data_IF_532538034469
#
_entry.id   IF_532538034469
#
_cell.length_a   1.000
_cell.length_b   1.000
_cell.length_c   1.000
_cell.angle_alpha   90.00
_cell.angle_beta   90.00
_cell.angle_gamma   90.00
#
_symmetry.space_group_name_H-M   'P 1'
#
loop_
_entity.id
_entity.type
_entity.pdbx_description
1 polymer ?
#
# COMPACT_ATOMS: atom_id res chain seq x y z
N UNK A 1 -37.73 13.90 -22.89
CA UNK A 1 -36.55 14.70 -22.64
C UNK A 1 -35.79 13.43 -21.72
N UNK A 2 -34.60 14.09 -22.14
CA UNK A 2 -33.50 13.16 -21.62
C UNK A 2 -32.72 13.37 -20.00
N UNK A 3 -32.78 12.53 -19.48
CA UNK A 3 -31.70 13.09 -17.75
C UNK A 3 -30.92 13.29 -18.11
N UNK A 4 -30.72 14.79 -17.24
CA UNK A 4 -29.35 15.29 -17.10
C UNK A 4 -28.68 14.59 -15.67
N UNK A 5 -28.36 13.85 -16.64
CA UNK A 5 -27.52 12.50 -14.92
C UNK A 5 -26.64 13.27 -14.22
N UNK A 6 -25.68 14.17 -14.49
CA UNK A 6 -24.77 14.78 -13.87
C UNK A 6 -25.26 15.83 -12.63
N UNK A 7 -26.39 16.49 -13.17
CA UNK A 7 -27.20 17.25 -12.13
C UNK A 7 -27.95 16.13 -10.59
N UNK A 8 -27.93 14.98 -10.89
CA UNK A 8 -28.30 14.16 -9.97
C UNK A 8 -27.25 13.63 -9.49
N UNK A 9 -25.85 13.54 -9.49
CA UNK A 9 -25.00 13.05 -8.67
C UNK A 9 -24.78 13.84 -7.40
N UNK A 10 -24.38 13.07 -6.68
CA UNK A 10 -24.49 13.38 -4.77
C UNK A 10 -23.22 14.31 -5.10
N UNK A 11 -22.72 15.45 -3.73
CA UNK A 11 -21.31 16.36 -3.79
C UNK A 11 -20.39 15.63 -3.91
N UNK A 12 -19.94 14.47 -3.32
CA UNK A 12 -19.23 13.75 -2.48
C UNK A 12 -18.17 13.56 -3.81
N UNK A 13 -19.35 12.75 -5.62
CA UNK A 13 -18.93 12.65 -6.81
C UNK A 13 -17.89 13.57 -6.96
N UNK A 14 -17.95 14.98 -6.92
CA UNK A 14 -17.07 15.64 -7.61
C UNK A 14 -15.85 15.42 -6.98
N UNK A 15 -15.53 15.15 -5.93
CA UNK A 15 -14.18 14.85 -5.28
C UNK A 15 -13.76 13.43 -5.55
N UNK A 16 -14.37 12.57 -6.46
CA UNK A 16 -13.90 11.37 -7.16
C UNK A 16 -13.22 12.10 -8.35
N UNK A 17 -12.30 11.83 -8.37
CA UNK A 17 -11.40 11.71 -9.84
C UNK A 17 -10.78 10.27 -10.32
N UNK A 18 -10.45 10.00 -12.15
CA UNK A 18 -9.74 8.67 -11.97
C UNK A 18 -8.21 8.12 -11.28
N UNK A 19 -8.08 7.29 -11.45
CA UNK A 19 -7.14 7.46 -10.41
C UNK A 19 -6.04 7.46 -11.67
N UNK A 20 -4.90 7.99 -11.54
CA UNK A 20 -3.80 7.86 -12.47
C UNK A 20 -3.09 7.01 -12.95
N UNK A 21 -3.32 5.84 -11.65
CA UNK A 21 -2.43 4.80 -12.01
C UNK A 21 -3.68 3.97 -12.88
N UNK A 22 -4.27 3.94 -13.19
CA UNK A 22 -5.93 3.51 -13.76
C UNK A 22 -5.53 3.78 -15.14
N UNK A 23 -5.32 4.45 -15.58
CA UNK A 23 -4.90 5.31 -16.55
C UNK A 23 -3.18 4.94 -17.15
N UNK A 24 -2.73 4.89 -15.99
CA UNK A 24 -1.47 4.34 -16.44
C UNK A 24 -1.53 2.58 -17.45
N UNK A 25 -2.50 2.28 -16.09
CA UNK A 25 -2.67 0.92 -16.48
C UNK A 25 -3.30 0.42 -17.92
N UNK A 26 -3.92 1.12 -18.46
CA UNK A 26 -4.60 1.31 -20.30
C UNK A 26 -3.47 1.28 -20.86
N UNK A 27 -2.30 2.24 -20.48
CA UNK A 27 -0.80 2.56 -21.29
C UNK A 27 -0.11 1.36 -21.33
N UNK A 28 -0.19 0.39 -20.08
CA UNK A 28 0.87 -0.57 -20.10
C UNK A 28 0.73 -1.67 -20.43
N UNK A 29 -0.59 -2.20 -21.29
CA UNK A 29 -1.07 -2.68 -22.10
C UNK A 29 -0.21 -3.27 -23.50
N UNK A 30 0.31 -1.78 -23.80
CA UNK A 30 0.62 -2.13 -25.35
C UNK A 30 1.99 -3.39 -25.10
N UNK A 31 2.51 -3.73 -26.56
CA UNK A 31 3.09 -5.28 -26.45
C UNK A 31 4.10 -4.51 -26.50
N UNK A 32 4.85 -5.04 -26.06
CA UNK A 32 7.00 -4.33 -25.61
C UNK A 32 6.68 -3.20 -24.38
N UNK A 33 5.71 -3.58 -23.87
CA UNK A 33 5.89 -2.43 -22.73
C UNK A 33 6.46 -2.78 -21.59
N UNK A 34 7.73 -2.04 -20.93
CA UNK A 34 8.50 -2.73 -19.39
C UNK A 34 7.91 -1.64 -18.64
N UNK A 35 6.66 -2.51 -17.82
CA UNK A 35 6.19 -1.90 -16.56
C UNK A 35 6.54 -1.71 -15.10
N UNK A 36 7.31 -0.80 -14.87
CA UNK A 36 7.63 -0.69 -13.92
C UNK A 36 6.44 0.50 -12.37
N UNK A 37 5.57 0.50 -13.01
CA UNK A 37 4.03 1.65 -12.63
C UNK A 37 2.95 0.85 -11.88
N UNK A 38 3.00 -0.34 -11.99
CA UNK A 38 2.13 -1.17 -11.33
C UNK A 38 2.92 -1.30 -9.61
N UNK A 39 1.79 -1.61 -8.80
CA UNK A 39 2.19 -2.50 -8.03
C UNK A 39 1.64 -3.66 -7.49
N UNK A 40 2.47 -4.52 -9.01
CA UNK A 40 1.38 -6.11 -9.10
C UNK A 40 2.73 -7.19 -8.55
N UNK A 41 2.47 -8.33 -7.80
CA UNK A 41 3.40 -8.99 -7.54
C UNK A 41 3.41 -9.93 -9.34
N UNK A 42 4.62 -10.87 -8.70
CA UNK A 42 5.24 -11.32 -9.99
C UNK A 42 3.94 -12.33 -10.38
N UNK A 43 3.94 -12.76 -11.38
CA UNK A 43 2.41 -13.93 -11.41
C UNK A 43 3.47 -15.44 -11.51
N UNK A 44 4.47 -15.66 -12.04
CA UNK A 44 5.26 -16.58 -11.80
C UNK A 44 5.61 -17.45 -10.72
N UNK A 45 5.51 -16.53 -9.78
CA UNK A 45 5.57 -16.80 -8.39
C UNK A 45 4.04 -17.64 -7.69
N UNK A 46 2.82 -17.02 -8.37
CA UNK A 46 1.60 -17.35 -7.74
C UNK A 46 1.56 -19.04 -7.88
N UNK A 47 1.03 -19.22 -6.56
CA UNK A 47 1.24 -20.70 -6.51
C UNK A 47 -0.35 -21.67 -7.19
N UNK A 48 -0.16 -21.62 -8.43
CA UNK A 48 -1.34 -22.16 -9.05
C UNK A 48 -2.19 -23.37 -8.55
N UNK A 49 -1.23 -24.86 -8.93
CA UNK A 49 -1.54 -25.81 -8.30
C UNK A 49 -1.63 -26.06 -6.88
N UNK A 50 -1.68 -25.06 -6.20
CA UNK A 50 -1.75 -25.05 -4.80
C UNK A 50 -3.62 -24.48 -4.98
N UNK A 51 -3.63 -23.52 -5.56
CA UNK A 51 -5.47 -22.84 -5.96
C UNK A 51 -6.22 -24.40 -6.71
N UNK A 52 -5.40 -25.02 -7.73
CA UNK A 52 -6.45 -26.22 -8.21
C UNK A 52 -6.90 -26.88 -7.23
N UNK A 53 -6.02 -27.53 -6.56
CA UNK A 53 -6.00 -28.39 -5.11
C UNK A 53 -6.94 -27.87 -4.00
N UNK A 54 -6.90 -26.86 -3.85
CA UNK A 54 -7.82 -26.04 -2.72
C UNK A 54 -9.24 -25.74 -3.37
N UNK A 55 -9.56 -25.45 -4.68
CA UNK A 55 -10.66 -25.26 -5.07
C UNK A 55 -11.02 -26.54 -5.48
N UNK A 56 -10.87 -27.46 -5.86
CA UNK A 56 -11.32 -28.57 -6.10
C UNK A 56 -11.77 -29.30 -4.87
N UNK A 57 -10.62 -29.30 -3.66
CA UNK A 57 -11.32 -29.51 -2.34
C UNK A 57 -12.50 -29.12 -1.70
N UNK A 58 -12.86 -28.06 -2.29
CA UNK A 58 -13.60 -27.10 -1.43
C UNK A 58 -14.93 -27.46 -2.25
N UNK A 59 -15.04 -27.79 -3.49
CA UNK A 59 -15.72 -27.93 -4.18
C UNK A 59 -16.81 -29.14 -3.89
N UNK A 60 -16.29 -30.27 -3.62
CA UNK A 60 -16.28 -31.74 -3.29
C UNK A 60 -16.54 -31.59 -1.66
N UNK A 61 -16.10 -31.19 -1.25
CA UNK A 61 -16.25 -31.58 0.47
C UNK A 61 -17.14 -30.16 1.04
N UNK A 62 -17.00 -29.30 0.38
CA UNK A 62 -17.54 -28.23 1.48
C UNK A 62 -18.68 -27.32 0.06
N UNK A 63 -18.86 -27.46 -0.76
CA UNK A 63 -20.06 -26.57 -1.66
C UNK A 63 -20.82 -25.54 -1.47
N UNK A 64 -21.96 -26.81 -0.40
CA UNK A 64 -22.85 -26.08 0.17
C UNK A 64 -22.77 -24.86 1.23
N UNK A 65 -21.70 -24.84 2.02
CA UNK A 65 -21.26 -23.46 2.56
C UNK A 65 -20.46 -22.56 2.18
N UNK A 66 -19.55 -23.09 1.20
CA UNK A 66 -18.63 -22.34 0.15
C UNK A 66 -19.42 -21.90 -0.79
N UNK A 67 -20.34 -21.94 -1.63
CA UNK A 67 -21.33 -20.92 -1.91
C UNK A 67 -22.91 -20.64 -1.45
N UNK A 68 -23.03 -20.56 -0.26
CA UNK A 68 -23.83 -20.04 0.46
C UNK A 68 -23.42 -18.61 1.01
N UNK A 69 -24.24 -17.99 0.94
CA UNK A 69 -24.45 -16.56 2.32
C UNK A 69 -23.35 -17.12 3.27
N UNK A 70 -22.38 -16.17 3.98
CA UNK A 70 -21.72 -16.24 5.08
C UNK A 70 -21.81 -15.04 6.24
N UNK A 71 -21.22 -15.33 7.00
CA UNK A 71 -20.78 -13.92 8.33
C UNK A 71 -20.45 -13.19 7.76
N UNK A 72 -20.76 -11.77 7.76
CA UNK A 72 -20.28 -10.33 7.46
C UNK A 72 -18.77 -10.19 8.01
N UNK A 73 -18.48 -10.75 8.77
CA UNK A 73 -17.34 -10.65 10.04
C UNK A 73 -16.16 -11.43 8.92
N UNK A 74 -16.35 -12.91 8.33
CA UNK A 74 -16.20 -13.66 7.56
C UNK A 74 -15.48 -15.00 8.07
N UNK A 75 -15.39 -15.89 7.11
CA UNK A 75 -14.76 -17.45 7.68
C UNK A 75 -13.95 -17.67 8.67
N UNK A 76 -14.70 -17.71 9.78
CA UNK A 76 -14.47 -18.15 11.11
C UNK A 76 -12.95 -19.04 10.95
N UNK A 77 -12.33 -20.19 10.29
CA UNK A 77 -11.26 -21.13 10.20
C UNK A 77 -9.98 -20.33 9.66
N UNK A 78 -10.48 -19.04 9.07
CA UNK A 78 -9.37 -18.01 7.98
C UNK A 78 -9.45 -17.01 8.97
N UNK A 79 -10.57 -16.50 10.17
CA UNK A 79 -10.23 -15.31 10.80
C UNK A 79 -9.08 -15.69 11.42
N UNK A 80 -9.21 -17.38 11.84
CA UNK A 80 -8.18 -17.76 12.63
C UNK A 80 -7.40 -18.29 12.65
N UNK A 81 -6.79 -18.75 11.42
CA UNK A 81 -5.31 -18.91 10.61
C UNK A 81 -4.90 -17.40 11.04
N UNK A 82 -5.52 -16.36 10.35
CA UNK A 82 -4.80 -14.98 10.31
C UNK A 82 -4.11 -14.62 11.91
N UNK A 83 -5.68 -14.58 12.83
CA UNK A 83 -5.00 -14.68 14.48
C UNK A 83 -3.67 -15.30 14.75
N UNK A 84 -3.65 -16.61 14.41
CA UNK A 84 -2.52 -17.48 14.47
C UNK A 84 -1.46 -16.91 13.83
N UNK A 85 -1.26 -16.61 12.59
CA UNK A 85 0.02 -15.75 12.01
C UNK A 85 0.28 -14.41 12.24
N UNK A 86 -0.49 -13.72 12.94
CA UNK A 86 -0.36 -12.26 13.66
C UNK A 86 0.50 -12.17 14.60
N UNK A 87 -0.13 -13.36 15.49
CA UNK A 87 0.92 -14.11 17.07
C UNK A 87 2.69 -14.13 16.71
N UNK A 88 2.81 -14.94 15.93
CA UNK A 88 4.50 -15.07 15.38
C UNK A 88 4.86 -13.77 15.38
N UNK A 89 4.17 -12.31 14.92
CA UNK A 89 5.00 -11.02 14.57
C UNK A 89 4.69 -10.12 16.21
N UNK A 90 3.95 -10.94 17.53
CA UNK A 90 3.78 -10.07 18.24
C UNK A 90 1.99 -9.40 18.43
N UNK A 91 1.44 -9.70 17.37
CA UNK A 91 0.16 -9.04 17.37
C UNK A 91 -0.70 -10.10 18.02
N UNK A 92 -1.29 -10.44 18.99
CA UNK A 92 -2.13 -11.24 19.59
C UNK A 92 -3.53 -10.48 19.64
N UNK A 93 -4.35 -11.30 18.70
CA UNK A 93 -5.71 -11.03 18.25
C UNK A 93 -6.26 -11.89 18.73
N UNK A 94 -7.81 -12.58 18.97
CA UNK A 94 -8.68 -12.96 18.83
C UNK A 94 -9.43 -12.88 17.32
N UNK A 95 -10.04 -14.50 17.37
CA UNK A 95 -11.00 -14.04 16.36
C UNK A 95 -12.20 -13.26 15.57
N UNK A 96 -12.96 -12.42 17.20
CA UNK A 96 -13.59 -11.18 17.11
C UNK A 96 -13.48 -10.28 17.07
N UNK A 97 -11.59 -10.17 17.16
CA UNK A 97 -10.69 -8.95 16.51
C UNK A 97 -10.64 -8.63 15.23
N UNK A 98 -10.84 -9.89 14.39
CA UNK A 98 -10.54 -9.74 12.66
C UNK A 98 -12.10 -9.76 12.12
N UNK A 99 -11.66 -8.88 11.11
CA UNK A 99 -13.08 -8.42 9.56
C UNK A 99 -12.19 -8.89 8.92
N UNK A 100 -12.93 -9.79 8.07
CA UNK A 100 -12.28 -9.93 6.35
C UNK A 100 -13.09 -9.00 5.51
N UNK A 101 -11.90 -8.56 4.90
CA UNK A 101 -12.68 -7.16 4.02
C UNK A 101 -12.33 -8.00 2.39
N UNK A 102 -12.73 -7.65 1.15
CA UNK A 102 -12.67 -7.09 0.19
C UNK A 102 -11.49 -6.90 -0.49
N UNK A 103 -10.58 -6.94 -0.10
CA UNK A 103 -8.87 -7.08 -0.11
C UNK A 103 -9.04 -4.99 0.57
N UNK A 104 -7.86 -4.79 0.80
CA UNK A 104 -7.44 -3.51 1.78
C UNK A 104 -8.22 -1.96 1.09
N UNK A 105 -8.71 -2.36 0.04
CA UNK A 105 -9.63 -0.91 -0.66
C UNK A 105 -10.81 -0.41 0.20
N UNK A 106 -11.67 -1.82 0.49
CA UNK A 106 -12.42 -2.13 1.43
C UNK A 106 -12.20 -1.34 3.07
N UNK A 107 -11.42 -2.20 3.57
CA UNK A 107 -10.91 -1.82 4.39
C UNK A 107 -10.69 -0.43 4.58
N UNK A 108 -10.10 0.22 3.83
CA UNK A 108 -9.76 2.06 3.76
C UNK A 108 -10.76 2.37 3.65
N UNK A 109 -11.69 2.09 2.65
CA UNK A 109 -13.09 2.61 2.47
C UNK A 109 -14.29 2.75 3.92
N UNK A 110 -14.12 1.58 4.41
CA UNK A 110 -14.93 1.28 5.74
C UNK A 110 -14.27 1.75 6.68
N UNK A 111 -12.94 2.32 7.44
CA UNK A 111 -12.19 3.07 7.92
C UNK A 111 -12.37 4.41 7.71
N UNK A 112 -12.75 4.83 6.41
CA UNK A 112 -13.00 6.49 5.77
C UNK A 112 -14.54 6.30 6.23
N UNK A 113 -15.58 5.89 5.82
CA UNK A 113 -17.07 5.60 6.46
C UNK A 113 -17.39 5.51 7.60
N UNK A 114 -16.83 5.09 8.14
CA UNK A 114 -16.65 4.90 9.86
C UNK A 114 -16.15 6.38 10.96
N UNK A 115 -15.35 7.11 10.26
CA UNK A 115 -14.47 8.03 11.22
C UNK A 115 -14.49 9.09 10.42
N UNK A 116 -14.47 9.45 9.09
CA UNK A 116 -14.80 10.58 8.22
C UNK A 116 -15.72 11.69 7.98
N UNK A 117 -16.45 12.29 8.43
CA UNK A 117 -17.08 13.21 8.08
C UNK A 117 -16.35 14.51 6.97
N UNK A 118 -17.32 15.18 6.35
CA UNK A 118 -16.51 15.90 5.42
C UNK A 118 -16.69 17.16 6.00
N UNK A 119 -15.22 17.27 5.87
CA UNK A 119 -14.11 18.67 6.68
C UNK A 119 -13.12 18.01 7.92
N UNK A 120 -13.49 16.88 8.04
CA UNK A 120 -12.71 16.30 8.84
C UNK A 120 -11.17 15.92 8.66
N UNK A 121 -10.32 16.30 9.84
CA UNK A 121 -8.90 16.12 9.21
C UNK A 121 -8.52 14.54 9.58
N UNK A 122 -7.28 14.09 8.56
CA UNK A 122 -6.83 12.83 8.32
C UNK A 122 -4.92 13.13 8.58
N UNK A 123 -4.39 12.83 8.91
CA UNK A 123 -3.12 13.55 9.37
C UNK A 123 -2.43 11.94 8.51
N UNK A 124 -1.75 12.10 7.41
CA UNK A 124 -0.63 11.55 6.33
C UNK A 124 0.64 11.58 5.96
N UNK A 125 1.36 10.40 5.55
CA UNK A 125 2.80 11.24 5.45
C UNK A 125 2.55 11.10 4.28
N UNK A 126 3.68 12.47 3.74
CA UNK A 126 4.10 12.67 2.43
C UNK A 126 5.52 12.45 1.98
N UNK A 127 5.54 11.55 0.56
CA UNK A 127 4.67 11.41 0.31
C UNK A 127 3.67 10.10 0.75
N UNK A 128 2.34 9.75 0.07
CA UNK A 128 1.71 8.76 0.90
C UNK A 128 1.01 7.49 -0.03
N UNK A 129 0.09 6.51 0.38
CA UNK A 129 -0.51 5.37 -0.49
C UNK A 129 -1.93 6.19 -1.44
N UNK A 130 -1.37 6.22 -2.35
CA UNK A 130 -2.62 7.05 -3.85
C UNK A 130 -4.31 6.04 -3.15
N UNK A 131 -4.32 5.12 -2.79
CA UNK A 131 -5.55 4.02 -2.53
C UNK A 131 -5.87 4.72 -1.31
N UNK A 132 -5.22 4.71 -0.22
CA UNK A 132 -6.07 5.67 0.93
C UNK A 132 -6.36 7.18 0.64
N UNK A 133 -5.59 7.62 -0.23
CA UNK A 133 -6.44 9.26 -0.39
C UNK A 133 -7.61 9.08 -1.09
N UNK A 134 -7.82 8.32 -2.37
CA UNK A 134 -8.86 7.91 -3.48
C UNK A 134 -10.12 7.46 -2.12
N UNK A 135 -9.95 6.66 -1.37
CA UNK A 135 -10.90 6.24 -0.23
C UNK A 135 -11.25 6.94 0.40
N UNK A 136 -10.38 7.90 1.19
CA UNK A 136 -10.88 8.86 2.28
C UNK A 136 -11.62 10.00 1.71
N UNK A 137 -11.21 10.61 0.53
CA UNK A 137 -11.44 11.69 -0.57
C UNK A 137 -13.28 11.61 -0.96
N UNK A 138 -13.77 10.26 -0.89
CA UNK A 138 -15.08 9.86 -0.88
C UNK A 138 -15.97 10.79 0.30
N UNK A 139 -15.25 10.62 1.25
CA UNK A 139 -15.70 11.14 2.72
C UNK A 139 -15.54 12.42 2.85
N UNK A 140 -14.73 13.14 1.95
CA UNK A 140 -14.32 14.85 2.33
C UNK A 140 -13.31 14.68 3.33
N UNK A 141 -12.15 14.31 3.36
CA UNK A 141 -11.15 14.18 4.69
C UNK A 141 -10.33 15.51 3.72
N UNK A 142 -10.09 16.13 4.69
CA UNK A 142 -8.54 17.04 4.81
C UNK A 142 -7.37 16.33 5.27
N UNK A 143 -6.74 17.28 4.69
CA UNK A 143 -5.21 15.96 4.60
C UNK A 143 -4.40 17.44 5.73
N UNK A 144 -3.84 16.53 6.62
CA UNK A 144 -2.89 16.99 7.18
C UNK A 144 -1.13 16.20 6.93
N UNK A 145 -0.70 16.90 6.30
CA UNK A 145 0.95 16.19 5.76
C UNK A 145 1.68 15.92 6.90
N UNK A 146 2.71 15.44 7.43
CA UNK A 146 4.03 14.89 7.63
C UNK A 146 5.01 14.38 6.64
N UNK A 147 6.53 15.05 6.45
CA UNK A 147 7.31 14.62 5.48
C UNK A 147 7.62 13.45 6.27
N UNK A 148 8.40 12.56 5.19
CA UNK A 148 9.31 11.69 5.94
C UNK A 148 10.93 11.62 5.23
N UNK A 149 11.19 10.88 5.78
CA UNK A 149 12.91 10.59 5.42
C UNK A 149 13.60 9.75 5.26
N UNK A 150 14.37 9.12 5.11
CA UNK A 150 15.60 7.79 5.22
C UNK A 150 15.44 6.87 6.57
N UNK A 151 14.14 7.39 7.76
CA UNK A 151 13.97 6.60 8.51
C UNK A 151 12.53 6.83 9.04
N UNK A 152 11.55 7.14 7.88
CA UNK A 152 10.48 7.28 7.95
C UNK A 152 9.35 8.03 8.46
N UNK A 153 8.79 8.55 8.66
CA UNK A 153 7.51 9.59 9.19
C UNK A 153 8.68 10.28 9.95
N UNK A 154 8.86 11.60 9.82
CA UNK A 154 9.36 12.65 10.98
C UNK A 154 8.53 13.07 12.05
N UNK A 155 8.86 12.47 13.14
CA UNK A 155 8.09 11.88 14.46
C UNK A 155 8.58 13.54 15.21
N UNK A 156 9.72 13.70 15.18
CA UNK A 156 9.93 15.40 15.96
C UNK A 156 8.94 16.79 14.79
N UNK A 157 8.09 16.58 13.89
CA UNK A 157 7.29 17.18 13.42
C UNK A 157 6.02 16.92 13.51
N UNK A 158 5.48 16.06 14.26
CA UNK A 158 4.40 15.61 14.68
C UNK A 158 3.22 16.37 15.28
N UNK A 159 4.01 16.93 16.70
CA UNK A 159 2.97 17.63 17.77
C UNK A 159 2.29 18.48 17.55
N UNK A 160 2.60 19.69 16.65
CA UNK A 160 1.83 20.79 15.87
C UNK A 160 0.41 20.31 14.73
N UNK A 161 0.73 19.44 14.22
CA UNK A 161 -0.32 18.34 13.73
C UNK A 161 -1.12 17.45 14.16
N UNK A 162 -0.40 17.01 15.40
CA UNK A 162 -1.85 16.09 16.58
C UNK A 162 -2.37 17.85 16.96
N UNK A 163 -1.95 18.35 17.53
CA UNK A 163 -2.87 19.56 17.68
C UNK A 163 -3.87 20.08 17.17
N UNK A 164 -3.78 20.06 15.84
CA UNK A 164 -5.12 20.03 14.91
C UNK A 164 -5.90 19.06 15.60
N UNK A 165 -6.34 18.41 15.54
CA UNK A 165 -6.81 17.13 16.02
C UNK A 165 -7.22 16.35 14.93
N UNK A 166 -6.67 15.72 14.15
CA UNK A 166 -7.03 14.72 13.09
C UNK A 166 -8.13 13.68 13.88
N UNK A 167 -8.68 12.68 12.93
CA UNK A 167 -9.69 12.01 13.16
C UNK A 167 -8.83 10.38 13.45
N UNK A 168 -7.81 10.57 12.62
CA UNK A 168 -6.47 9.15 12.87
C UNK A 168 -5.70 9.81 12.41
N UNK A 169 -4.44 9.38 12.08
CA UNK A 169 -3.31 8.94 11.74
C UNK A 169 -3.40 7.56 10.31
N UNK A 170 -3.01 7.97 9.28
CA UNK A 170 -2.61 6.57 8.57
C UNK A 170 -1.10 6.15 8.45
N UNK A 171 -0.69 5.43 8.55
CA UNK A 171 0.61 5.20 8.01
C UNK A 171 1.05 4.04 7.56
N UNK A 172 1.88 3.90 6.78
CA UNK A 172 2.62 2.44 6.19
C UNK A 172 4.26 2.25 6.63
N UNK A 173 3.93 1.77 7.68
CA UNK A 173 5.20 1.50 8.41
C UNK A 173 6.67 0.18 8.13
N UNK A 174 5.79 0.17 7.16
CA UNK A 174 6.88 -1.15 6.44
C UNK A 174 7.22 -1.27 4.75
N UNK A 175 8.29 -0.94 4.46
CA UNK A 175 8.30 -0.71 2.81
C UNK A 175 7.55 -0.04 2.05
N UNK A 176 7.17 1.62 2.99
CA UNK A 176 6.56 2.20 2.42
C UNK A 176 5.93 2.37 1.29
N UNK A 177 4.53 2.73 0.57
CA UNK A 177 4.52 3.09 -0.89
C UNK A 177 4.19 4.20 -0.80
N UNK A 178 4.79 5.71 -1.51
CA UNK A 178 5.66 5.01 -2.71
C UNK A 178 7.28 4.92 -2.25
N UNK A 179 7.43 4.88 -0.90
CA UNK A 179 8.82 5.50 -0.85
C UNK A 179 9.92 4.09 -0.99
N UNK A 180 9.08 2.66 -0.40
CA UNK A 180 10.22 1.95 -0.11
C UNK A 180 10.86 1.94 1.46
N UNK A 181 10.58 2.98 2.44
CA UNK A 181 11.15 3.18 3.80
C UNK A 181 10.63 2.68 4.22
N UNK A 182 11.73 1.80 5.86
CA UNK A 182 10.81 1.35 6.93
C UNK A 182 10.79 2.09 7.69
N UNK A 183 9.76 2.99 8.80
CA UNK A 183 9.74 3.39 10.20
C UNK A 183 10.40 3.23 10.73
N UNK A 184 11.82 3.45 11.09
CA UNK A 184 12.60 3.16 12.40
C UNK A 184 11.66 2.80 13.98
N UNK A 185 12.57 1.80 14.75
CA UNK A 185 11.78 1.45 15.53
C UNK A 185 11.77 2.21 16.43
N UNK A 186 13.18 3.37 16.86
CA UNK A 186 12.88 4.32 17.41
C UNK A 186 12.00 5.50 17.33
N UNK A 187 11.59 5.55 16.35
CA UNK A 187 10.33 6.38 15.76
C UNK A 187 8.80 5.90 15.91
N UNK A 188 8.75 4.49 15.59
CA UNK A 188 8.09 3.67 15.91
C UNK A 188 7.29 3.67 17.51
N UNK A 189 8.28 4.14 18.68
CA UNK A 189 7.81 4.01 19.70
C UNK A 189 7.11 5.42 20.21
N UNK A 190 8.32 6.57 19.18
CA UNK A 190 7.51 7.84 19.76
C UNK A 190 6.23 8.41 18.66
N UNK A 191 5.59 8.04 17.34
CA UNK A 191 4.66 7.78 17.06
C UNK A 191 3.68 7.11 18.06
N UNK A 192 3.55 5.62 18.85
CA UNK A 192 3.08 5.34 19.47
C UNK A 192 2.75 6.17 20.93
N UNK A 193 4.02 6.70 21.41
CA UNK A 193 3.74 7.79 22.55
C UNK A 193 3.05 8.69 22.24
N UNK A 194 3.08 9.45 21.33
CA UNK A 194 2.25 10.71 20.70
C UNK A 194 1.06 10.45 20.09
N UNK A 195 0.70 9.34 19.51
CA UNK A 195 -0.47 8.94 19.77
C UNK A 195 -1.52 9.13 20.67
N UNK A 196 -1.08 8.18 21.74
CA UNK A 196 -1.33 7.85 22.68
C UNK A 196 -1.51 9.59 23.98
N UNK A 197 -0.39 10.40 23.52
CA UNK A 197 -0.67 11.60 24.33
C UNK A 197 -1.60 12.55 24.17
N UNK A 198 -1.92 12.63 22.74
CA UNK A 198 -3.49 13.22 22.01
C UNK A 198 -4.58 12.79 21.80
N UNK A 199 -4.66 11.72 22.29
CA UNK A 199 -5.82 10.58 21.93
C UNK A 199 -6.00 10.03 20.26
N UNK A 200 -5.36 10.25 19.22
CA UNK A 200 -5.44 10.30 18.26
C UNK A 200 -5.23 8.87 17.48
N UNK A 201 -6.60 7.88 17.04
CA UNK A 201 -5.68 6.77 16.51
C UNK A 201 -5.19 6.81 15.25
N UNK A 202 -4.66 5.45 15.09
CA UNK A 202 -3.22 5.09 14.21
C UNK A 202 -4.44 3.79 13.09
N UNK A 203 -4.17 4.30 12.03
CA UNK A 203 -4.61 3.02 10.84
C UNK A 203 -2.94 2.51 10.21
N UNK A 204 -2.95 1.56 10.51
CA UNK A 204 -1.54 1.08 10.55
C UNK A 204 -1.73 -0.16 9.63
N UNK A 205 -1.18 0.13 7.93
CA UNK A 205 -1.59 0.25 6.99
C UNK A 205 -0.32 -1.34 6.50
N UNK A 206 -0.42 -2.53 6.52
CA UNK A 206 1.40 -3.35 6.70
C UNK A 206 0.92 -4.68 5.62
N UNK A 207 0.41 -4.14 4.08
CA UNK A 207 0.52 -4.90 3.27
C UNK A 207 2.17 -5.71 2.94
N UNK A 208 2.99 -5.30 3.43
CA UNK A 208 4.48 -5.49 3.26
C UNK A 208 5.12 -5.95 4.15
N UNK A 209 4.87 -6.00 5.36
CA UNK A 209 6.10 -6.35 6.52
C UNK A 209 6.04 -8.01 6.64
N UNK A 210 5.50 -8.61 5.96
CA UNK A 210 6.19 -10.04 5.16
C UNK A 210 6.83 -9.87 4.68
N UNK A 211 7.65 -9.33 3.65
CA UNK A 211 8.19 -9.11 2.43
C UNK A 211 9.66 -8.45 2.66
N UNK A 212 9.90 -8.61 4.16
CA UNK A 212 10.96 -8.41 4.39
C UNK A 212 12.52 -8.99 3.49
N UNK A 213 13.55 -8.64 3.03
CA UNK A 213 14.68 -9.30 1.90
C UNK A 213 16.47 -9.26 3.15
N UNK A 214 15.77 -7.90 4.15
CA UNK A 214 17.27 -7.61 4.97
C UNK A 214 16.85 -7.33 6.33
N UNK A 215 17.62 -7.76 7.16
CA UNK A 215 17.50 -7.04 8.57
C UNK A 215 16.07 -7.83 9.57
N UNK A 216 16.23 -7.62 10.83
CA UNK A 216 15.37 -8.62 11.37
C UNK A 216 13.88 -7.33 11.39
N UNK A 217 12.68 -8.34 11.49
CA UNK A 217 11.53 -7.73 11.88
C UNK A 217 11.25 -6.65 13.05
N UNK A 218 10.76 -5.87 12.69
CA UNK A 218 10.45 -4.39 13.44
C UNK A 218 9.11 -4.87 14.20
N UNK A 219 8.93 -4.61 15.41
CA UNK A 219 7.29 -4.81 15.90
C UNK A 219 7.05 -3.75 15.46
N UNK A 220 5.12 -4.04 15.81
CA UNK A 220 4.43 -3.09 14.17
C UNK A 220 3.84 -2.43 15.45
N UNK A 221 2.92 -1.28 15.15
CA UNK A 221 2.36 -0.09 16.29
C UNK A 221 1.54 -0.75 16.81
N UNK A 222 0.96 -1.68 16.21
CA UNK A 222 -0.03 -2.56 17.27
C UNK A 222 0.51 -3.40 18.81
N UNK A 223 1.38 -3.96 18.42
CA UNK A 223 2.23 -4.39 19.45
C UNK A 223 3.05 -3.29 20.30
N UNK A 224 3.68 -2.33 19.79
CA UNK A 224 3.81 -1.20 20.73
C UNK A 224 2.72 -0.65 21.67
N UNK A 225 1.87 -0.39 21.44
CA UNK A 225 0.82 0.34 21.53
C UNK A 225 0.36 -0.36 22.64
N UNK A 226 -0.19 -1.86 22.71
CA UNK A 226 -0.31 -2.66 23.74
C UNK A 226 0.49 -2.37 24.82
N UNK A 227 2.21 -2.69 24.39
CA UNK A 227 3.54 -2.49 25.76
C UNK A 227 3.21 -1.25 26.10
N UNK A 228 2.97 0.20 25.81
CA UNK A 228 2.83 1.23 25.83
C UNK A 228 2.00 1.42 26.67
N UNK A 229 0.88 0.93 26.87
CA UNK A 229 -0.29 0.83 27.95
C UNK A 229 -0.60 0.25 29.08
N UNK A 230 0.57 -0.88 28.79
CA UNK A 230 0.86 -1.95 29.76
C UNK A 230 -0.93 -2.57 30.57
N UNK A 231 -1.31 -2.75 29.22
CA UNK A 231 -2.70 -4.02 29.35
C UNK A 231 -2.15 -5.25 29.07
N UNK A 232 -2.53 -5.61 30.24
CA UNK A 232 -1.89 -7.28 30.05
C UNK A 232 -3.31 -8.05 30.33
N UNK A 233 -4.07 -8.16 29.15
CA UNK A 233 -5.33 -8.69 29.17
C UNK A 233 -5.32 -10.12 28.50
N UNK A 234 -4.12 -9.80 28.02
CA UNK A 234 -3.81 -10.86 26.60
C UNK A 234 -3.86 -10.71 25.70
N UNK A 235 -4.95 -9.71 25.19
CA UNK A 235 -5.79 -9.62 24.06
C UNK A 235 -5.87 -7.90 23.85
N UNK A 236 -5.68 -6.86 24.10
CA UNK A 236 -6.28 -5.67 24.09
C UNK A 236 -4.90 -5.51 23.00
N UNK A 237 -5.96 -4.93 21.79
CA UNK A 237 -5.96 -4.06 20.83
C UNK A 237 -6.21 -2.75 20.87
N UNK A 238 -5.24 -1.71 21.67
CA UNK A 238 -5.52 -0.35 21.71
C UNK A 238 -6.00 0.92 20.84
N UNK A 239 -4.78 1.66 20.36
CA UNK A 239 -5.41 2.82 19.83
C UNK A 239 -5.00 2.53 18.13
N UNK A 240 -4.10 1.20 17.98
CA UNK A 240 -4.00 0.90 16.80
C UNK A 240 -5.07 -0.10 15.92
N UNK A 241 -5.43 0.59 15.13
CA UNK A 241 -6.19 -0.31 13.98
C UNK A 241 -4.92 -0.68 13.22
N UNK A 242 -5.03 -2.03 12.96
CA UNK A 242 -3.84 -2.86 11.77
C UNK A 242 -4.91 -3.20 10.69
N UNK A 243 -4.60 -2.94 9.49
CA UNK A 243 -5.06 -3.29 8.13
C UNK A 243 -3.59 -4.33 7.35
N UNK A 244 -4.35 -5.46 6.82
CA UNK A 244 -3.21 -6.27 6.03
C UNK A 244 -3.72 -6.80 4.62
N UNK A 245 -3.38 -7.81 3.82
CA UNK A 245 -3.44 -8.51 2.80
C UNK A 245 -3.08 -9.67 2.48
N UNK A 246 -3.57 -10.83 1.91
CA UNK A 246 -3.47 -11.16 0.61
C UNK A 246 -2.53 -10.84 -0.37
N UNK A 247 -3.03 -9.78 -0.94
CA UNK A 247 -2.83 -9.25 -2.43
C UNK A 247 -1.10 -9.69 -2.63
N UNK A 248 -0.28 -9.42 -1.64
CA UNK A 248 1.23 -9.53 -1.80
C UNK A 248 1.71 -10.75 -1.34
N UNK A 249 1.25 -11.66 -0.54
CA UNK A 249 1.68 -12.97 0.35
C UNK A 249 1.20 -13.90 -0.82
N UNK A 250 -0.07 -13.96 -1.31
CA UNK A 250 -0.69 -15.11 -1.83
C UNK A 250 -1.05 -14.83 -3.34
N UNK A 251 -2.13 -14.15 -3.47
CA UNK A 251 -2.68 -13.51 -5.31
C UNK A 251 -3.44 -12.19 -5.08
N UNK A 252 -3.07 -11.14 -5.50
CA UNK A 252 -4.06 -10.04 -5.37
C UNK A 252 -5.81 -10.36 -5.69
N UNK A 253 -5.63 -11.44 -6.62
CA UNK A 253 -7.18 -11.46 -7.82
C UNK A 253 -7.97 -12.10 -6.97
N UNK A 254 -7.63 -12.62 -5.34
CA UNK A 254 -8.24 -13.05 -4.67
C UNK A 254 -9.17 -12.02 -3.91
N UNK A 255 -8.89 -11.00 -3.77
CA UNK A 255 -9.38 -9.75 -3.13
C UNK A 255 -9.84 -10.23 -1.85
N UNK A 256 -8.75 -10.59 -1.36
CA UNK A 256 -8.94 -10.64 0.28
C UNK A 256 -7.99 -10.03 1.34
N UNK A 257 -8.37 -9.03 1.90
CA UNK A 257 -7.70 -8.47 3.25
C UNK A 257 -8.48 -8.41 4.94
N UNK A 258 -7.91 -7.64 5.43
CA UNK A 258 -8.26 -7.92 6.70
C UNK A 258 -8.19 -6.53 7.68
N UNK A 259 -9.07 -6.61 8.51
CA UNK A 259 -8.86 -5.27 10.02
C UNK A 259 -8.23 -5.81 11.29
N UNK A 260 -7.84 -5.80 11.73
CA UNK A 260 -7.46 -5.85 13.27
C UNK A 260 -7.91 -4.62 14.43
N UNK A 261 -8.83 -4.58 14.78
CA UNK A 261 -9.37 -3.83 15.98
C UNK A 261 -9.95 -3.76 17.02
N UNK A 262 -10.29 -3.23 18.07
CA UNK A 262 -11.12 -3.83 19.43
C UNK A 262 -12.34 -4.24 18.79
N UNK A 263 -13.24 -4.72 19.56
CA UNK A 263 -14.39 -5.69 19.27
C UNK A 263 -15.29 -4.33 18.91
N UNK A 264 -15.76 -3.48 19.93
CA UNK A 264 -16.47 -2.49 19.57
C UNK A 264 -16.12 -1.83 18.11
N UNK A 265 -15.20 -1.83 17.78
CA UNK A 265 -15.07 -1.10 16.27
C UNK A 265 -15.17 -2.31 14.90
N UNK A 266 -14.77 -3.71 15.38
CA UNK A 266 -15.23 -4.65 14.63
C UNK A 266 -16.61 -4.35 14.21
N UNK A 267 -17.36 -4.60 15.53
CA UNK A 267 -18.71 -4.13 15.13
C UNK A 267 -19.48 -3.33 14.63
N UNK A 268 -19.07 -2.30 14.24
CA UNK A 268 -19.28 -0.66 13.50
C UNK A 268 -19.06 -1.20 12.35
N UNK A 269 -17.58 -1.86 12.34
CA UNK A 269 -17.20 -2.04 10.51
C UNK A 269 -18.35 -2.80 10.33
N UNK A 270 -18.76 -3.82 11.08
CA UNK A 270 -19.09 -4.87 10.77
C UNK A 270 -20.43 -4.50 9.79
N UNK A 271 -21.09 -3.85 10.67
CA UNK A 271 -22.32 -2.61 10.45
C UNK A 271 -22.24 -2.04 9.40
N UNK A 272 -21.28 -1.44 8.94
CA UNK A 272 -21.20 -0.67 7.89
C UNK A 272 -20.70 -1.61 6.61
N UNK A 273 -20.03 -2.53 6.71
CA UNK A 273 -19.56 -3.75 5.53
C UNK A 273 -21.09 -4.28 5.14
N UNK A 274 -22.15 -4.43 5.81
CA UNK A 274 -23.15 -5.03 5.69
C UNK A 274 -23.81 -4.20 4.75
N UNK A 275 -24.34 -3.18 4.57
CA UNK A 275 -24.45 -2.39 3.70
C UNK A 275 -23.78 -1.92 2.53
N UNK A 276 -22.92 -2.39 2.37
CA UNK A 276 -21.94 -2.27 1.35
C UNK A 276 -21.79 -3.51 0.39
N UNK A 277 -21.47 -4.43 1.17
CA UNK A 277 -21.32 -6.26 0.35
C UNK A 277 -21.83 -7.59 0.89
N UNK A 278 -22.52 -6.74 2.09
CA UNK A 278 -23.08 -7.84 2.93
C UNK A 278 -22.16 -8.82 3.82
N UNK A 279 -21.18 -9.82 2.65
CA UNK A 279 -19.86 -10.09 2.99
C UNK A 279 -18.97 -10.37 1.98
N UNK A 280 -17.81 -10.96 2.45
CA UNK A 280 -16.59 -11.09 1.37
C UNK A 280 -16.76 -12.22 1.16
N UNK A 281 -16.42 -12.59 -0.51
CA UNK A 281 -17.07 -13.86 -0.96
C UNK A 281 -16.90 -15.15 -0.22
N UNK A 282 -17.58 -15.98 0.04
CA UNK A 282 -17.34 -17.08 0.90
C UNK A 282 -16.58 -17.88 0.52
N UNK A 283 -16.36 -18.43 -0.86
CA UNK A 283 -16.01 -19.69 -1.82
C UNK A 283 -14.72 -18.82 -2.11
N UNK A 284 -13.84 -18.00 -1.93
CA UNK A 284 -12.88 -17.30 -2.13
C UNK A 284 -11.85 -17.10 -0.56
N UNK A 285 -12.57 -17.20 0.07
CA UNK A 285 -12.13 -17.61 1.54
C UNK A 285 -11.81 -18.67 2.01
N UNK A 286 -13.11 -19.80 1.93
CA UNK A 286 -12.51 -20.96 2.01
C UNK A 286 -11.77 -21.49 1.04
N UNK A 287 -11.44 -21.13 -0.34
CA UNK A 287 -10.47 -21.46 -0.95
C UNK A 287 -8.95 -20.82 -0.17
N UNK A 288 -9.02 -19.88 0.00
CA UNK A 288 -8.03 -19.23 0.45
C UNK A 288 -6.97 -19.83 1.61
N UNK A 289 -8.22 -20.50 2.85
CA UNK A 289 -7.89 -20.76 3.53
C UNK A 289 -6.91 -22.08 3.35
N UNK A 290 -7.95 -23.05 2.56
CA UNK A 290 -6.82 -24.55 2.31
C UNK A 290 -5.72 -24.02 1.78
N UNK A 291 -5.58 -23.10 0.89
CA UNK A 291 -4.01 -22.63 -0.03
C UNK A 291 -2.99 -22.56 1.42
N UNK A 292 -3.57 -21.45 2.24
CA UNK A 292 -2.81 -20.66 2.93
C UNK A 292 -2.45 -21.38 4.66
N UNK A 293 -3.31 -22.71 4.90
CA UNK A 293 -2.94 -23.58 5.69
C UNK A 293 -1.67 -24.61 6.46
N UNK A 294 -1.71 -25.61 7.19
CA UNK A 294 -0.83 -26.13 6.97
C UNK A 294 0.63 -25.94 7.10
N UNK A 295 1.20 -24.75 7.26
CA UNK A 295 2.47 -23.77 6.88
C UNK A 295 2.84 -23.40 5.42
N UNK A 296 1.69 -23.55 4.91
CA UNK A 296 1.95 -23.31 3.49
C UNK A 296 2.65 -21.95 2.83
N UNK A 297 1.29 -20.75 3.70
CA UNK A 297 2.02 -19.41 3.94
C UNK A 297 3.45 -19.24 3.59
N UNK A 298 3.97 -19.50 5.13
CA UNK A 298 5.59 -19.34 5.30
C UNK A 298 6.03 -19.75 4.41
N UNK A 299 6.52 -20.85 4.06
CA UNK A 299 7.02 -21.82 2.68
C UNK A 299 7.04 -20.84 1.67
N UNK A 300 6.02 -20.19 0.87
CA UNK A 300 5.81 -19.52 0.01
C UNK A 300 6.31 -17.77 -0.01
N UNK A 301 6.05 -17.59 0.68
CA UNK A 301 6.50 -16.18 1.68
C UNK A 301 8.09 -16.12 1.64
N UNK A 302 9.11 -17.38 2.23
CA UNK A 302 10.34 -17.17 2.02
C UNK A 302 10.62 -17.50 0.42
N UNK A 303 9.73 -18.29 -0.50
CA UNK A 303 10.08 -17.98 -2.11
C UNK A 303 10.21 -16.68 -2.55
N UNK A 304 8.78 -16.37 -2.20
CA UNK A 304 8.56 -14.12 -2.73
C UNK A 304 9.83 -13.66 -2.46
N UNK A 305 10.11 -13.51 -0.94
CA UNK A 305 11.74 -12.92 -0.83
C UNK A 305 12.44 -13.20 -1.44
N UNK A 306 12.93 -14.19 -1.56
CA UNK A 306 14.14 -14.67 -2.29
C UNK A 306 14.14 -14.32 -3.97
N UNK A 307 12.92 -14.35 -4.83
CA UNK A 307 12.67 -13.88 -6.12
C UNK A 307 12.43 -12.19 -5.87
N UNK A 308 11.97 -11.44 -4.98
CA UNK A 308 11.84 -10.33 -4.97
C UNK A 308 13.30 -9.50 -4.51
N UNK A 309 13.40 -9.70 -3.38
CA UNK A 309 15.02 -9.54 -3.18
C UNK A 309 16.15 -9.74 -4.09
N UNK A 310 16.04 -10.58 -5.29
CA UNK A 310 16.85 -10.99 -6.22
C UNK A 310 16.40 -9.73 -7.37
N UNK A 311 15.38 -9.88 -7.40
CA UNK A 311 14.97 -8.52 -8.52
C UNK A 311 15.23 -6.97 -8.10
N UNK A 312 14.85 -6.77 -6.64
CA UNK A 312 15.39 -5.39 -5.98
C UNK A 312 16.66 -5.10 -6.54
N UNK A 313 17.87 -6.36 -6.55
CA UNK A 313 19.43 -6.10 -6.56
C UNK A 313 19.95 -6.08 -7.77
N UNK A 314 19.01 -6.43 -8.89
CA UNK A 314 19.19 -6.42 -10.17
C UNK A 314 18.84 -4.65 -10.87
N UNK A 315 17.80 -4.12 -9.86
CA UNK A 315 17.34 -2.69 -10.39
C UNK A 315 18.15 -2.22 -10.06
N UNK A 316 18.83 -2.33 -8.35
CA UNK A 316 19.56 -1.38 -7.77
C UNK A 316 21.09 -1.26 -8.96
N UNK A 317 21.39 -2.58 -9.57
CA UNK A 317 22.83 -2.65 -9.89
C UNK A 317 22.18 -1.80 -11.13
N UNK A 318 21.14 -2.01 -11.94
CA UNK A 318 21.11 -1.56 -13.13
C UNK A 318 20.62 0.56 -13.19
N UNK A 319 20.54 0.80 -12.07
CA UNK A 319 20.29 2.03 -11.73
C UNK A 319 21.86 2.64 -11.61
N UNK A 320 22.53 2.18 -11.09
CA UNK A 320 24.20 2.66 -10.79
C UNK A 320 24.52 2.51 -12.15
N UNK A 321 24.17 1.50 -13.11
CA UNK A 321 25.47 1.35 -14.27
C UNK A 321 25.05 2.30 -14.73
N UNK A 322 23.19 2.81 -15.31
CA UNK A 322 22.96 3.63 -16.25
C UNK A 322 22.37 5.10 -15.68
N UNK A 323 22.22 4.87 -15.21
CA UNK A 323 21.43 6.41 -14.51
C UNK A 323 22.54 7.82 -14.26
N UNK A 324 22.33 8.76 -14.70
CA UNK A 324 23.28 9.88 -13.97
C UNK A 324 23.19 10.05 -12.63
N UNK A 325 25.23 10.19 -12.58
CA UNK A 325 25.37 10.54 -10.90
C UNK A 325 24.38 11.13 -10.04
N UNK A 326 23.86 12.40 -10.14
CA UNK A 326 22.87 13.30 -10.08
C UNK A 326 21.64 12.78 -9.75
N UNK A 327 20.98 11.31 -9.77
CA UNK A 327 20.01 10.87 -9.62
C UNK A 327 20.01 9.98 -8.55
N UNK A 328 19.33 10.68 -7.46
CA UNK A 328 19.30 9.99 -6.07
C UNK A 328 18.16 8.78 -5.90
N UNK A 329 18.51 7.31 -5.34
CA UNK A 329 16.88 6.55 -4.83
C UNK A 329 17.68 6.21 -3.36
N UNK A 330 15.71 5.24 -3.12
CA UNK A 330 16.14 4.79 -1.77
C UNK A 330 16.19 3.44 -1.99
N UNK A 331 16.94 2.71 -1.17
CA UNK A 331 17.47 1.20 -0.85
C UNK A 331 16.70 0.30 0.04
N UNK A 332 15.81 -0.11 -0.05
CA UNK A 332 14.74 -0.56 0.31
C UNK A 332 14.87 -2.14 0.69
N UNK A 333 15.09 -2.53 2.10
CA UNK A 333 14.94 -3.67 2.91
C UNK A 333 13.86 -4.77 2.51
N UNK A 334 13.30 -4.42 1.42
CA UNK A 334 11.55 -5.26 1.41
C UNK A 334 11.01 -4.95 0.70
N UNK A 335 9.33 -5.18 0.68
CA UNK A 335 8.09 -4.22 -0.35
C UNK A 335 8.72 -4.46 -1.74
N UNK A 336 8.11 -3.76 -2.49
CA UNK A 336 7.92 -4.16 -3.77
C UNK A 336 8.68 -2.42 -4.69
N UNK A 337 9.01 -1.34 -4.17
CA UNK A 337 8.99 0.02 -4.74
C UNK A 337 10.14 0.43 -4.17
N UNK A 338 10.96 0.77 -5.51
CA UNK A 338 12.43 2.09 -5.42
C UNK A 338 11.60 3.52 -5.52
N UNK A 339 11.75 4.46 -4.77
CA UNK A 339 11.60 6.11 -4.66
C UNK A 339 12.85 6.66 -5.36
N UNK A 340 12.90 6.93 -6.63
CA UNK A 340 14.13 8.04 -7.11
C UNK A 340 13.75 9.45 -7.29
N UNK A 341 14.70 10.03 -6.96
CA UNK A 341 14.73 11.29 -6.98
C UNK A 341 15.66 12.00 -7.76
N UNK A 342 15.14 12.86 -8.65
CA UNK A 342 15.83 13.80 -10.30
C UNK A 342 16.25 15.37 -9.53
N UNK A 343 17.09 15.02 -10.39
CA UNK A 343 17.73 16.76 -10.26
C UNK A 343 16.69 17.45 -10.31
N UNK A 344 17.26 19.24 -10.31
CA UNK A 344 15.88 19.89 -10.63
C UNK A 344 16.06 20.40 -11.79
N UNK A 345 14.65 21.19 -12.30
CA UNK A 345 14.77 20.99 -13.90
C UNK A 345 14.25 20.22 -15.00
N UNK A 346 14.36 19.01 -14.23
CA UNK A 346 13.25 18.12 -15.04
C UNK A 346 11.83 17.92 -14.72
N UNK A 347 10.96 18.40 -15.62
CA UNK A 347 9.63 18.33 -15.46
C UNK A 347 9.18 16.51 -15.78
N UNK A 348 9.14 15.86 -14.49
CA UNK A 348 8.33 14.73 -14.20
C UNK A 348 6.85 14.24 -15.48
N UNK A 349 6.42 15.45 -15.60
CA UNK A 349 5.23 14.79 -16.80
C UNK A 349 5.71 14.74 -18.22
N UNK A 350 6.75 15.47 -18.39
CA UNK A 350 7.29 15.23 -20.28
C UNK A 350 8.14 14.13 -20.34
N UNK A 351 9.07 13.80 -19.10
CA UNK A 351 9.85 12.74 -18.88
C UNK A 351 8.93 11.19 -19.22
N UNK A 352 7.68 11.49 -18.18
CA UNK A 352 6.74 10.36 -17.90
C UNK A 352 6.66 9.92 -19.65
N UNK A 353 6.22 11.02 -20.47
CA UNK A 353 5.87 10.78 -22.04
C UNK A 353 6.63 10.18 -22.92
N UNK A 354 8.00 10.47 -22.79
CA UNK A 354 9.14 10.33 -23.15
C UNK A 354 9.47 8.78 -22.84
N UNK A 355 9.54 8.26 -21.82
CA UNK A 355 9.52 6.76 -21.18
C UNK A 355 9.07 6.12 -21.97
N UNK A 356 7.30 6.44 -22.01
CA UNK A 356 6.53 5.74 -23.02
C UNK A 356 6.51 5.62 -23.72
N UNK A 357 7.17 6.42 -24.74
CA UNK A 357 7.81 6.63 -26.16
C UNK A 357 8.97 6.07 -26.53
N UNK A 358 10.14 5.20 -25.19
CA UNK A 358 10.74 4.15 -25.42
C UNK A 358 9.94 2.75 -24.28
N UNK A 359 8.70 2.58 -24.35
CA UNK A 359 8.06 1.36 -23.79
C UNK A 359 8.55 1.41 -22.36
N UNK A 360 8.65 1.97 -21.81
CA UNK A 360 8.62 1.85 -20.13
C UNK A 360 7.95 3.25 -19.47
N UNK A 361 7.29 2.23 -18.79
CA UNK A 361 6.41 3.30 -17.74
C UNK A 361 6.92 3.12 -16.30
N UNK A 362 6.78 4.18 -15.67
CA UNK A 362 6.76 4.33 -14.00
C UNK A 362 5.43 5.23 -13.45
N UNK A 363 5.35 5.81 -12.03
CA UNK A 363 4.55 6.36 -11.81
C UNK A 363 5.19 7.71 -11.30
N UNK A 364 4.94 8.91 -11.95
CA UNK A 364 4.83 10.02 -11.31
C UNK A 364 4.69 10.53 -9.89
N UNK A 365 5.57 11.16 -9.45
CA UNK A 365 5.95 11.19 -7.77
C UNK A 365 4.94 12.07 -7.37
N UNK A 366 4.26 13.15 -8.09
CA UNK A 366 2.88 14.04 -7.56
C UNK A 366 1.51 13.45 -7.43
N UNK A 367 1.31 12.36 -7.87
CA UNK A 367 -0.03 11.87 -7.12
C UNK A 367 0.43 10.90 -5.99
N UNK A 368 1.34 11.01 -5.20
CA UNK A 368 1.57 10.31 -3.66
C UNK A 368 1.54 11.17 -2.72
N UNK A 369 1.46 12.84 -3.21
CA UNK A 369 1.29 14.19 -2.39
C UNK A 369 0.00 14.62 -1.71
N UNK A 370 -0.90 14.72 -1.01
CA UNK A 370 -1.93 14.89 -0.87
C UNK A 370 -2.41 16.55 -0.73
N UNK A 371 -1.48 17.26 -0.67
CA UNK A 371 -1.79 18.77 -0.72
C UNK A 371 -0.86 19.69 -1.34
N UNK A 372 0.09 19.05 -1.69
CA UNK A 372 0.68 20.11 -2.71
C UNK A 372 1.79 18.69 -3.73
N UNK A 373 0.98 18.62 -4.72
CA UNK A 373 1.59 17.65 -6.17
C UNK A 373 3.19 18.44 -6.46
N UNK A 374 3.48 19.41 -6.39
CA UNK A 374 4.76 19.82 -6.75
C UNK A 374 6.42 19.42 -6.27
N UNK A 375 5.84 19.01 -4.37
CA UNK A 375 6.65 18.38 -4.15
C UNK A 375 6.93 16.95 -4.24
N UNK A 376 5.83 16.19 -5.08
CA UNK A 376 6.63 14.97 -6.14
C UNK A 376 6.62 15.11 -7.42
N UNK A 377 7.14 16.61 -7.75
CA UNK A 377 7.72 16.97 -9.28
C UNK A 377 8.63 16.72 -10.20
N UNK A 378 9.95 15.96 -8.82
CA UNK A 378 11.06 15.50 -8.63
C UNK A 378 10.83 14.07 -8.45
N UNK A 379 9.86 13.02 -8.65
CA UNK A 379 10.16 12.05 -7.95
C UNK A 379 9.48 10.66 -8.81
N UNK A 380 9.91 9.62 -8.87
CA UNK A 380 9.09 8.97 -9.29
C UNK A 380 8.86 7.59 -8.48
N UNK A 381 8.20 6.71 -8.66
CA UNK A 381 8.12 5.40 -8.09
C UNK A 381 8.55 4.16 -8.65
N UNK A 382 8.97 3.41 -8.89
CA UNK A 382 9.54 1.66 -9.43
C UNK A 382 8.87 0.78 -9.08
N UNK A 383 7.84 -0.13 -9.53
CA UNK A 383 7.86 -1.26 -8.76
C UNK A 383 9.06 -2.37 -9.13
N UNK A 384 9.90 -3.57 -8.58
CA UNK A 384 11.01 -4.42 -9.21
C UNK A 384 10.39 -5.82 -8.76
N UNK A 385 8.93 -5.73 -8.61
CA UNK A 385 8.45 -7.45 -8.09
C UNK A 385 7.84 -7.80 -9.33
N UNK A 386 7.44 -7.16 -10.25
CA UNK A 386 6.74 -7.89 -11.09
C UNK A 386 7.37 -8.46 -12.44
N UNK A 387 8.38 -7.39 -12.95
CA UNK A 387 9.36 -7.62 -14.38
C UNK A 387 9.90 -8.55 -14.15
N UNK A 388 10.86 -9.63 -15.10
CA UNK A 388 11.77 -10.64 -14.94
C UNK A 388 12.94 -9.79 -14.86
N UNK A 389 14.27 -10.18 -14.33
CA UNK A 389 15.61 -9.58 -14.36
C UNK A 389 16.17 -9.08 -15.82
N UNK A 390 16.21 -9.42 -16.55
CA UNK A 390 16.33 -9.21 -17.82
C UNK A 390 15.46 -7.88 -17.70
N UNK A 391 14.01 -8.46 -18.19
CA UNK A 391 13.08 -7.13 -18.61
C UNK A 391 13.35 -5.40 -17.57
N UNK A 392 13.86 -5.86 -16.19
CA UNK A 392 14.50 -4.86 -14.87
C UNK A 392 15.78 -4.41 -15.60
N UNK A 393 16.59 -4.56 -16.00
CA UNK A 393 17.51 -3.83 -16.69
C UNK A 393 17.37 -3.36 -17.73
N UNK A 394 16.66 -4.22 -18.68
CA UNK A 394 15.97 -3.30 -20.02
C UNK A 394 15.70 -2.45 -19.90
N UNK A 395 14.67 -2.17 -19.23
CA UNK A 395 13.67 -0.71 -18.49
C UNK A 395 14.32 0.23 -17.87
N UNK A 396 15.09 -0.21 -17.15
CA UNK A 396 15.93 0.89 -16.36
C UNK A 396 17.01 1.25 -17.41
N UNK A 397 17.39 0.87 -18.66
CA UNK A 397 18.50 1.47 -19.23
C UNK A 397 17.63 2.15 -20.40
N UNK A 398 16.46 1.94 -20.98
CA UNK A 398 15.40 3.03 -21.85
C UNK A 398 15.21 4.00 -20.51
N UNK A 399 14.72 3.73 -19.38
CA UNK A 399 14.35 5.19 -18.56
C UNK A 399 15.39 5.82 -18.34
N UNK A 400 16.84 5.20 -18.15
CA UNK A 400 18.28 6.50 -18.10
C UNK A 400 18.45 7.05 -19.08
N UNK A 401 18.01 6.70 -20.43
CA UNK A 401 18.10 6.95 -21.56
C UNK A 401 17.14 8.34 -22.03
N UNK A 402 15.79 8.30 -21.19
CA UNK A 402 15.03 9.50 -21.14
C UNK A 402 15.34 10.31 -20.31
N UNK A 403 15.67 10.09 -19.07
CA UNK A 403 16.22 11.07 -18.03
C UNK A 403 17.50 11.70 -18.63
N UNK A 404 18.94 10.94 -19.26
CA UNK A 404 20.07 12.04 -19.79
C UNK A 404 19.41 13.02 -20.74
N UNK A 405 18.57 12.47 -21.43
CA UNK A 405 18.08 13.01 -22.94
C UNK A 405 17.09 14.79 -22.35
N UNK A 406 16.69 14.75 -20.95
CA UNK A 406 15.79 15.52 -20.28
C UNK A 406 17.37 16.66 -19.52
N UNK A 407 17.71 16.00 -19.16
CA UNK A 407 19.14 16.75 -18.24
C UNK A 407 20.06 17.54 -19.22
N UNK A 408 19.85 16.75 -20.29
CA UNK A 408 20.74 17.40 -21.75
C UNK A 408 20.02 18.78 -22.13
N UNK A 409 18.37 18.93 -22.39
CA UNK A 409 17.92 19.81 -23.07
C UNK A 409 17.73 20.69 -21.49
N UNK A 410 17.99 20.25 -20.12
CA UNK A 410 18.11 21.73 -19.53
C UNK A 410 19.23 22.53 -19.15
N UNK A 411 20.66 21.49 -19.59
CA UNK A 411 21.82 22.32 -18.93
C UNK A 411 21.55 23.56 -20.51
N UNK A 412 21.61 23.23 -21.65
CA UNK A 412 21.18 24.06 -23.20
C UNK A 412 20.07 25.20 -22.70
N UNK A 413 19.49 25.28 -21.58
CA UNK A 413 18.40 25.74 -21.66
C UNK A 413 18.60 27.14 -20.51
N UNK A 414 19.87 26.26 -19.41
CA UNK A 414 19.86 27.45 -18.89
C UNK A 414 21.59 28.64 -19.12
N UNK A 415 21.93 27.69 -20.39
CA UNK A 415 22.96 28.46 -20.91
C UNK A 415 22.97 29.72 -22.24
N UNK A 416 21.63 29.82 -22.51
CA UNK A 416 20.92 30.90 -23.06
C UNK A 416 21.11 32.38 -22.18
N UNK A 417 21.50 33.17 -22.65
CA UNK A 417 21.44 34.46 -21.87
C UNK A 417 20.03 35.00 -21.98
N UNK A 418 19.74 35.28 -20.84
CA UNK A 418 18.08 36.51 -21.25
C UNK A 418 18.63 37.45 -22.13
N UNK A 419 18.21 37.34 -23.22
CA UNK A 419 17.17 38.72 -23.98
C UNK A 419 16.65 39.17 -23.51
N UNK A 420 17.47 39.99 -23.06
CA UNK A 420 17.23 41.63 -22.75
C UNK A 420 16.23 42.54 -23.43
#
# INVERSE_FOLDING_TARGET
MSTAWTSRYALRTKRVTSSQIRQLLKVIQRPGMISFGGGLPAPDVFPVHRFEEACHKVLTEQAASALQYGETEGYAPLRELIANNMARYGIKAKVENVLITSGSQQALDLIGKLFINAGDRVLVEAPTYLGALQAFNVYGAEYVSVPIDENGLRTDLLEKPLRSGPKFMYVLPNFQNPAGITLSEGRRHELVLLADKYGIPIIEDDPYGQLRYEGEHLPSLVVLDRENLRRDDGYSIGNVIYLSTFSKTLAPGLRLGWIVAPPEVISKLAQLKQGADLHTSTFTQFVAYEVARDGFLDKHVKLIRKVYGERRNVMLQALKEFFPSEVTWTHPKGGLFLWVTLPSGIDIQALFKSAIEQNVAFVPGDSFYANNPQEGSRHMRLNFSNAAPEQIREGIRRLAAAVKSHLAGTTLRSELPLQV
#
